data_IF_458777467922
#
_entry.id   IF_458777467922
#
_cell.length_a   1.000
_cell.length_b   1.000
_cell.length_c   1.000
_cell.angle_alpha   90.00
_cell.angle_beta   90.00
_cell.angle_gamma   90.00
#
_symmetry.space_group_name_H-M   'P 1'
#
loop_
_entity.id
_entity.type
_entity.pdbx_description
1 polymer ?
#
# COMPACT_ATOMS: atom_id res chain seq x y z
N UNK A 1 1.80 -3.44 51.74
CA UNK A 1 1.83 -3.98 50.08
C UNK A 1 1.08 -3.03 49.70
N UNK A 2 1.79 -2.33 48.89
CA UNK A 2 1.20 -1.23 47.91
C UNK A 2 1.69 -2.12 46.70
N UNK A 3 0.70 -2.32 45.74
CA UNK A 3 0.57 -3.07 44.49
C UNK A 3 0.74 -1.61 43.46
N UNK A 4 2.07 -1.63 43.43
CA UNK A 4 2.44 -0.50 42.40
C UNK A 4 1.63 -0.77 40.82
N UNK A 5 0.47 -0.43 40.53
CA UNK A 5 0.21 -0.39 38.68
C UNK A 5 1.64 0.09 38.73
N UNK A 6 2.10 -0.22 37.13
CA UNK A 6 2.83 0.15 36.19
C UNK A 6 2.37 1.36 35.64
N UNK A 7 2.80 2.06 35.97
CA UNK A 7 2.72 3.89 35.45
C UNK A 7 2.64 3.55 33.85
N UNK A 8 1.79 4.56 33.66
CA UNK A 8 1.40 4.26 31.99
C UNK A 8 2.51 4.69 31.05
N UNK A 9 3.54 6.05 32.06
CA UNK A 9 4.57 6.44 31.34
C UNK A 9 6.04 5.25 30.87
N UNK A 10 5.66 4.59 32.29
CA UNK A 10 7.05 3.21 32.21
C UNK A 10 6.60 2.38 30.94
N UNK A 11 5.76 2.32 30.80
CA UNK A 11 4.44 1.43 29.49
C UNK A 11 5.38 1.77 28.80
N UNK A 12 4.66 3.53 28.21
CA UNK A 12 5.58 3.72 26.61
C UNK A 12 6.71 3.75 26.67
N UNK A 13 7.95 4.54 27.83
CA UNK A 13 8.99 4.30 27.14
C UNK A 13 9.42 2.94 26.68
N UNK A 14 9.17 1.75 27.61
CA UNK A 14 9.44 0.57 27.07
C UNK A 14 9.08 0.14 25.52
N UNK A 15 8.24 0.63 25.11
CA UNK A 15 8.04 0.67 23.73
C UNK A 15 8.42 0.96 22.79
N UNK A 16 8.44 2.76 23.08
CA UNK A 16 9.93 3.15 22.47
C UNK A 16 10.48 3.06 22.22
N UNK A 17 11.72 2.40 23.45
CA UNK A 17 12.99 1.49 23.58
C UNK A 17 12.52 0.49 22.45
N UNK A 18 11.41 -0.57 22.36
CA UNK A 18 11.55 -1.28 21.41
C UNK A 18 11.24 -1.15 19.82
N UNK A 19 10.64 -0.55 19.60
CA UNK A 19 10.82 0.39 18.19
C UNK A 19 11.94 0.92 17.64
N UNK A 20 12.66 1.37 18.46
CA UNK A 20 13.80 2.42 18.37
C UNK A 20 15.27 0.59 17.81
N UNK A 21 14.95 -0.25 18.93
CA UNK A 21 15.62 -1.73 18.51
C UNK A 21 15.21 -2.25 17.56
N UNK A 22 13.44 -2.20 16.63
CA UNK A 22 13.22 -2.88 15.85
C UNK A 22 13.74 -1.89 14.48
N UNK A 23 13.96 -0.61 14.57
CA UNK A 23 14.26 0.38 13.82
C UNK A 23 16.00 0.12 13.46
N UNK A 24 16.87 0.05 14.45
CA UNK A 24 17.93 -0.32 14.39
C UNK A 24 18.35 -1.85 13.48
N UNK A 25 17.41 -2.59 13.92
CA UNK A 25 16.97 -4.04 13.29
C UNK A 25 16.98 -3.83 12.28
N UNK A 26 16.77 -3.06 11.44
CA UNK A 26 16.18 -2.84 9.96
C UNK A 26 17.23 -2.71 9.04
N UNK A 27 18.23 -2.11 9.86
CA UNK A 27 19.91 -2.13 8.82
C UNK A 27 20.59 -3.23 8.87
N UNK A 28 20.21 -4.55 9.38
CA UNK A 28 20.87 -5.91 9.65
C UNK A 28 20.92 -6.41 8.03
N UNK A 29 22.09 -6.83 8.26
CA UNK A 29 22.05 -7.39 6.43
C UNK A 29 21.21 -8.73 6.46
N UNK A 30 21.70 -9.12 7.44
CA UNK A 30 20.15 -10.68 6.98
C UNK A 30 18.79 -10.50 7.00
N UNK A 31 18.12 -10.81 6.04
CA UNK A 31 16.62 -10.32 5.83
C UNK A 31 15.66 -11.04 6.94
N UNK A 32 16.03 -12.16 7.11
CA UNK A 32 14.98 -12.83 8.25
C UNK A 32 15.13 -11.47 9.68
N UNK A 33 16.09 -11.14 9.85
CA UNK A 33 16.25 -10.26 11.23
C UNK A 33 15.23 -9.05 10.59
N UNK A 34 15.48 -8.39 9.63
CA UNK A 34 15.01 -7.56 8.69
C UNK A 34 13.32 -7.34 9.05
N UNK A 35 12.87 -8.89 8.70
CA UNK A 35 11.42 -9.35 8.46
C UNK A 35 11.00 -9.22 10.02
N UNK A 36 11.86 -9.93 11.07
CA UNK A 36 11.39 -10.06 12.24
C UNK A 36 10.67 -8.50 13.32
N UNK A 37 12.16 -8.00 12.40
CA UNK A 37 11.64 -6.24 13.04
C UNK A 37 10.69 -5.89 12.53
N UNK A 38 10.34 -5.99 11.08
CA UNK A 38 9.52 -5.08 10.60
C UNK A 38 7.62 -5.62 11.29
N UNK A 39 7.84 -7.19 11.34
CA UNK A 39 6.86 -7.46 11.85
C UNK A 39 6.62 -6.76 13.79
N UNK A 40 7.31 -7.14 14.51
CA UNK A 40 8.05 -6.60 15.62
C UNK A 40 6.92 -4.90 15.30
N UNK A 41 7.61 -3.80 14.62
CA UNK A 41 7.02 -2.41 14.23
C UNK A 41 5.32 -2.56 14.09
N UNK A 42 4.84 -3.54 12.85
CA UNK A 42 3.08 -3.66 12.69
C UNK A 42 2.78 -4.12 14.12
N UNK A 43 2.99 -4.67 14.76
CA UNK A 43 2.31 -5.42 15.89
C UNK A 43 2.50 -3.83 17.37
N UNK A 44 3.69 -3.34 17.12
CA UNK A 44 3.61 -2.08 18.03
C UNK A 44 2.47 -0.95 17.46
N UNK A 45 2.37 -1.06 16.01
CA UNK A 45 1.22 -0.03 15.51
C UNK A 45 -0.45 -0.25 15.83
N UNK A 46 0.01 -1.41 15.70
CA UNK A 46 -1.09 -2.07 15.80
C UNK A 46 -2.17 -1.97 17.47
N UNK A 47 -0.91 -2.29 18.03
CA UNK A 47 -1.46 -2.08 19.67
C UNK A 47 -1.49 -0.60 20.23
N UNK A 48 -1.38 0.48 19.78
CA UNK A 48 -1.06 1.57 20.00
C UNK A 48 -0.87 2.34 18.85
N UNK A 49 -1.41 4.02 18.86
CA UNK A 49 -0.81 4.83 17.75
C UNK A 49 0.27 5.95 18.38
N UNK A 50 1.49 5.06 17.77
CA UNK A 50 2.40 5.57 18.19
C UNK A 50 3.42 7.42 17.42
N UNK A 51 2.14 7.97 17.36
CA UNK A 51 2.42 9.02 16.74
C UNK A 51 3.39 10.04 17.10
N UNK A 52 3.95 9.91 18.19
CA UNK A 52 5.30 10.96 18.50
C UNK A 52 6.51 10.13 17.97
N UNK A 53 6.51 8.46 17.98
CA UNK A 53 7.63 7.88 17.67
C UNK A 53 7.68 8.40 15.78
N UNK A 54 6.34 8.21 15.15
CA UNK A 54 6.31 7.97 13.65
C UNK A 54 6.71 9.77 13.45
N UNK A 55 6.60 10.71 13.73
CA UNK A 55 6.73 12.24 13.41
C UNK A 55 7.81 12.01 13.49
N UNK A 56 8.89 12.08 14.70
CA UNK A 56 10.05 12.26 14.81
C UNK A 56 10.87 11.56 13.68
N UNK A 57 10.39 10.37 13.73
CA UNK A 57 11.43 9.27 12.85
C UNK A 57 10.88 8.62 11.49
N UNK A 58 10.22 9.65 11.04
CA UNK A 58 9.24 9.36 9.81
C UNK A 58 9.94 9.11 8.41
N UNK A 59 10.67 10.23 8.06
CA UNK A 59 12.21 9.57 7.43
C UNK A 59 13.03 8.81 6.83
N UNK A 60 13.71 8.38 8.79
CA UNK A 60 13.91 6.52 8.68
C UNK A 60 13.24 5.89 8.54
N UNK A 61 11.86 5.48 8.91
CA UNK A 61 10.96 4.38 8.56
C UNK A 61 10.21 4.47 7.70
N UNK A 62 10.33 5.26 6.54
CA UNK A 62 10.15 5.25 5.30
C UNK A 62 11.14 4.68 4.31
N UNK A 63 12.20 5.40 4.41
CA UNK A 63 13.47 4.86 3.50
C UNK A 63 14.05 3.78 3.96
N UNK A 64 13.70 2.72 4.97
CA UNK A 64 13.91 1.56 5.54
C UNK A 64 12.72 0.85 5.04
N UNK A 65 11.38 0.91 4.88
CA UNK A 65 10.36 0.36 4.48
C UNK A 65 10.52 0.29 2.87
N UNK A 66 10.93 0.86 2.44
CA UNK A 66 11.10 0.47 1.05
C UNK A 66 12.39 0.20 0.24
N UNK A 67 13.29 0.19 1.42
CA UNK A 67 14.69 -0.65 1.09
C UNK A 67 13.81 -2.24 1.46
N UNK A 68 13.32 -2.57 2.38
CA UNK A 68 12.86 -3.39 2.82
C UNK A 68 11.79 -4.18 1.84
N UNK A 69 10.47 -3.35 1.01
CA UNK A 69 10.10 -3.60 -0.33
C UNK A 69 10.61 -4.18 -1.56
N UNK A 70 11.71 -3.53 -1.69
CA UNK A 70 12.86 -3.66 -2.41
C UNK A 70 13.15 -4.79 -2.85
N UNK A 71 13.73 -4.96 -1.23
CA UNK A 71 14.94 -6.10 -1.43
C UNK A 71 14.59 -7.66 -0.10
N UNK A 72 13.50 -7.39 -0.08
CA UNK A 72 12.94 -8.14 1.02
C UNK A 72 12.54 -9.86 0.55
N UNK A 73 12.70 -10.90 0.60
CA UNK A 73 11.95 -11.87 0.54
C UNK A 73 10.88 -12.90 0.60
N UNK A 74 10.96 -13.83 -0.73
CA UNK A 74 9.20 -13.69 -1.08
C UNK A 74 8.81 -14.28 0.19
N UNK A 75 9.29 -14.81 1.43
CA UNK A 75 9.24 -15.88 2.39
C UNK A 75 8.25 -15.19 3.48
N UNK A 76 7.68 -13.94 3.32
CA UNK A 76 7.37 -13.44 4.61
C UNK A 76 5.74 -12.68 4.77
N UNK A 77 4.57 -13.48 5.81
CA UNK A 77 3.77 -12.31 5.90
C UNK A 77 3.63 -11.47 6.08
N UNK A 78 4.50 -10.64 6.45
CA UNK A 78 4.79 -9.46 6.52
C UNK A 78 4.63 -8.50 5.63
N UNK A 79 4.68 -9.11 4.49
CA UNK A 79 4.40 -8.15 3.14
C UNK A 79 2.61 -7.43 3.20
N UNK A 80 2.38 -9.03 3.44
CA UNK A 80 0.63 -8.92 4.08
C UNK A 80 0.03 -7.34 5.02
N UNK A 81 1.20 -6.98 6.13
CA UNK A 81 0.66 -5.68 6.90
C UNK A 81 1.44 -4.86 6.86
N UNK A 82 2.14 -4.74 5.52
CA UNK A 82 2.92 -3.20 4.70
C UNK A 82 2.72 -2.42 5.78
N UNK A 83 3.82 -2.48 6.59
CA UNK A 83 4.55 -1.29 7.73
C UNK A 83 4.11 0.32 7.02
N UNK A 84 4.72 0.45 6.10
CA UNK A 84 4.86 1.73 5.29
C UNK A 84 3.20 2.23 5.17
N UNK A 85 1.94 1.51 5.04
CA UNK A 85 0.97 1.65 4.96
C UNK A 85 0.26 2.50 6.99
N UNK A 86 0.75 1.39 7.76
CA UNK A 86 1.06 1.64 9.21
C UNK A 86 0.88 3.06 9.50
N UNK A 87 2.12 3.26 8.90
CA UNK A 87 3.34 4.15 9.47
C UNK A 87 2.28 5.90 8.69
N UNK A 88 2.24 5.47 7.50
CA UNK A 88 1.45 6.53 7.06
C UNK A 88 0.31 6.72 8.25
N UNK A 89 -0.87 5.69 7.82
CA UNK A 89 -1.71 6.53 8.73
C UNK A 89 -1.89 7.03 10.46
N UNK A 90 -0.57 6.62 10.76
CA UNK A 90 -0.25 7.44 12.14
C UNK A 90 0.18 8.16 12.15
N UNK A 91 1.14 9.15 10.92
CA UNK A 91 1.79 10.39 10.56
C UNK A 91 -0.24 10.95 10.34
N UNK A 92 -0.85 10.48 9.97
CA UNK A 92 -2.26 11.22 9.51
C UNK A 92 -2.01 12.16 8.25
N UNK A 93 -3.18 13.27 7.96
CA UNK A 93 -2.59 14.37 7.10
C UNK A 93 -1.62 15.41 7.15
N UNK A 94 -1.27 15.80 6.06
CA UNK A 94 -0.16 17.02 6.11
C UNK A 94 0.86 17.08 5.41
N UNK A 95 1.99 17.81 5.45
CA UNK A 95 3.04 17.88 4.63
C UNK A 95 3.94 16.51 4.62
N UNK A 96 4.08 16.11 5.88
CA UNK A 96 4.55 14.43 6.01
C UNK A 96 3.99 13.44 5.20
N UNK A 97 2.47 13.19 5.11
CA UNK A 97 1.95 12.30 4.15
C UNK A 97 2.19 12.84 2.72
N UNK A 98 2.52 13.55 2.21
CA UNK A 98 3.02 14.46 0.89
C UNK A 98 4.17 13.46 0.71
N UNK A 99 5.10 14.04 1.48
CA UNK A 99 6.30 13.29 1.32
C UNK A 99 6.59 12.10 0.98
N UNK A 100 5.90 11.24 1.84
CA UNK A 100 5.58 9.83 1.79
C UNK A 100 5.29 9.12 0.38
N UNK A 101 4.00 9.95 0.18
CA UNK A 101 3.57 9.85 -1.11
C UNK A 101 4.99 9.74 -2.02
N UNK A 102 5.23 11.17 -2.31
CA UNK A 102 6.07 11.27 -3.82
C UNK A 102 8.03 10.77 -3.31
N UNK A 103 7.98 10.32 -2.39
CA UNK A 103 8.98 9.54 -2.39
C UNK A 103 8.84 8.00 -2.36
N UNK A 104 7.52 7.25 -2.54
CA UNK A 104 7.14 5.78 -2.52
C UNK A 104 6.99 5.72 -3.72
N UNK A 105 6.14 6.60 -4.48
CA UNK A 105 5.61 6.17 -6.04
C UNK A 105 6.60 5.01 -6.64
N UNK A 106 7.65 6.29 -6.67
CA UNK A 106 8.74 5.47 -8.09
C UNK A 106 9.02 4.27 -7.49
N UNK A 107 9.85 3.98 -5.93
CA UNK A 107 10.48 2.58 -5.72
C UNK A 107 9.02 1.67 -6.07
N UNK A 108 7.72 2.15 -5.55
CA UNK A 108 6.68 0.62 -5.40
C UNK A 108 6.05 0.47 -6.90
N UNK A 109 6.36 1.57 -8.04
CA UNK A 109 5.97 1.10 -9.16
C UNK A 109 7.09 0.13 -9.74
N UNK A 110 8.38 0.33 -9.52
CA UNK A 110 9.28 -0.35 -9.89
C UNK A 110 9.65 -1.64 -9.10
N UNK A 111 8.87 -1.61 -7.98
CA UNK A 111 8.55 -2.97 -7.43
C UNK A 111 7.62 -4.07 -7.79
N UNK A 112 6.81 -2.99 -8.52
CA UNK A 112 5.47 -4.05 -8.70
C UNK A 112 6.10 -4.75 -10.29
N UNK A 113 6.60 -3.61 -10.99
CA UNK A 113 7.19 -4.34 -12.43
C UNK A 113 8.29 -4.91 -12.15
N UNK A 114 8.81 -5.47 -11.40
CA UNK A 114 10.08 -6.33 -11.18
C UNK A 114 9.44 -7.71 -10.65
N UNK A 115 8.56 -7.74 -9.30
CA UNK A 115 7.42 -8.83 -8.59
C UNK A 115 7.18 -9.51 -10.24
N UNK A 116 6.98 -11.18 -9.07
CA UNK A 116 6.25 -12.02 -10.21
C UNK A 116 5.21 -12.68 -9.33
N UNK A 117 5.39 -12.39 -7.97
CA UNK A 117 4.49 -12.82 -6.87
C UNK A 117 3.52 -12.44 -6.75
N UNK A 118 2.06 -12.89 -6.64
CA UNK A 118 0.86 -12.57 -6.31
C UNK A 118 0.74 -11.63 -5.27
N UNK A 119 1.08 -12.52 -4.16
CA UNK A 119 1.21 -11.92 -2.53
C UNK A 119 2.09 -10.28 -2.26
N UNK A 120 3.22 -10.68 -2.91
CA UNK A 120 3.82 -9.07 -2.67
C UNK A 120 3.39 -7.82 -3.95
N UNK A 121 2.84 -8.47 -5.16
CA UNK A 121 2.45 -7.43 -6.22
C UNK A 121 0.62 -6.81 -5.49
N UNK A 122 0.37 -7.80 -4.99
CA UNK A 122 -1.19 -7.29 -4.14
C UNK A 122 -1.06 -6.08 -2.88
N UNK A 123 0.15 -6.91 -1.87
CA UNK A 123 0.64 -6.19 -0.61
C UNK A 123 0.65 -4.36 -1.53
N UNK A 124 2.13 -4.34 -2.29
CA UNK A 124 2.24 -2.95 -3.38
C UNK A 124 1.46 -2.38 -3.64
N UNK A 125 0.19 -3.05 -4.37
CA UNK A 125 -1.10 -2.12 -4.94
C UNK A 125 -1.89 -1.39 -3.62
N UNK A 126 -2.22 -2.42 -2.55
CA UNK A 126 -3.14 -1.73 -1.28
C UNK A 126 -2.41 -0.72 -0.75
N UNK A 127 -0.36 -1.22 -0.93
CA UNK A 127 0.28 0.20 0.18
C UNK A 127 -0.24 1.05 -0.76
N UNK A 128 0.22 1.19 -2.06
CA UNK A 128 0.22 2.54 -3.25
C UNK A 128 -1.23 3.39 -2.49
N UNK A 129 -1.93 2.35 -2.84
CA UNK A 129 -3.50 3.42 -2.39
C UNK A 129 -3.45 3.40 -1.16
N UNK A 130 -2.90 2.88 0.24
CA UNK A 130 -3.09 4.07 1.51
C UNK A 130 -2.35 4.96 1.30
N UNK A 131 -1.70 4.94 0.91
CA UNK A 131 -0.67 5.80 0.46
C UNK A 131 -1.28 6.86 0.04
N UNK A 132 -1.55 6.68 -1.01
CA UNK A 132 -2.11 7.74 -2.00
C UNK A 132 -3.51 8.45 -1.39
N UNK A 133 -4.08 7.22 -0.40
CA UNK A 133 -5.27 8.05 0.29
C UNK A 133 -4.91 9.34 0.88
N UNK A 134 -4.14 8.65 2.19
CA UNK A 134 -3.66 9.71 2.78
C UNK A 134 -3.05 11.24 2.28
N UNK A 135 -2.34 10.89 1.74
CA UNK A 135 -0.96 11.41 1.33
C UNK A 135 -1.49 12.24 -0.11
N UNK A 136 -2.33 12.21 -1.32
CA UNK A 136 -2.59 12.98 -1.90
C UNK A 136 -3.60 14.16 -1.85
N UNK A 137 -2.40 15.22 -2.29
CA UNK A 137 -3.00 16.19 -1.48
C UNK A 137 -3.91 17.24 -2.95
N UNK A 138 -3.58 16.43 -4.29
CA UNK A 138 -4.31 17.16 -5.34
C UNK A 138 -4.61 16.04 -6.32
N UNK A 139 -5.87 16.09 -6.72
CA UNK A 139 -6.13 14.90 -7.73
C UNK A 139 -5.03 14.58 -8.67
N UNK A 140 -4.06 15.04 -9.39
CA UNK A 140 -3.06 14.86 -10.55
C UNK A 140 -2.25 13.70 -9.60
N UNK A 141 -1.81 13.59 -8.09
CA UNK A 141 -1.00 13.01 -7.59
C UNK A 141 -1.82 11.69 -7.75
N UNK A 142 -3.40 11.74 -7.44
CA UNK A 142 -3.94 10.18 -7.23
C UNK A 142 -4.35 9.19 -8.37
N UNK A 143 -4.49 10.62 -9.65
CA UNK A 143 -4.27 10.05 -10.99
C UNK A 143 -3.32 9.30 -11.44
N UNK A 144 -2.21 9.93 -10.94
CA UNK A 144 -0.68 8.93 -11.33
C UNK A 144 -0.46 7.61 -10.61
N UNK A 145 -1.09 7.48 -9.58
CA UNK A 145 -1.18 6.34 -8.67
C UNK A 145 -1.84 5.20 -9.38
N UNK A 146 -3.15 5.85 -9.54
CA UNK A 146 -4.49 5.21 -10.25
C UNK A 146 -3.96 4.33 -11.08
N UNK A 147 -3.32 5.24 -12.40
CA UNK A 147 -3.00 4.95 -13.75
C UNK A 147 -1.71 3.76 -13.27
N UNK A 148 -0.62 3.88 -12.33
CA UNK A 148 0.65 3.45 -11.99
C UNK A 148 -0.41 1.35 -11.68
N UNK A 149 -1.45 1.52 -10.50
CA UNK A 149 -2.43 0.56 -10.65
C UNK A 149 -3.07 -0.39 -11.93
N UNK A 150 -3.96 0.37 -12.89
CA UNK A 150 -4.16 -0.03 -13.73
C UNK A 150 -3.49 -0.87 -14.99
N UNK A 151 -2.29 -0.23 -15.02
CA UNK A 151 -1.10 -0.76 -15.94
C UNK A 151 -0.70 -1.83 -15.44
N UNK A 152 -1.30 -2.76 -14.29
CA UNK A 152 -0.70 -3.66 -14.01
C UNK A 152 -1.78 -5.08 -14.69
N UNK A 153 -3.11 -4.40 -15.13
CA UNK A 153 -3.91 -5.26 -15.56
C UNK A 153 -3.26 -5.74 -17.34
N UNK A 154 -2.94 -4.67 -17.93
CA UNK A 154 -2.43 -4.83 -19.23
C UNK A 154 -0.64 -3.94 -19.42
N UNK A 155 0.45 -4.64 -18.57
CA UNK A 155 1.62 -4.34 -18.62
C UNK A 155 1.96 -4.12 -20.32
N UNK A 156 2.29 -2.50 -20.42
CA UNK A 156 2.87 -2.05 -22.11
C UNK A 156 3.51 -3.06 -22.32
N UNK A 157 3.18 -3.97 -23.18
CA UNK A 157 4.36 -5.03 -24.31
C UNK A 157 5.60 -4.01 -24.69
N UNK A 158 6.59 -4.07 -23.84
CA UNK A 158 7.88 -2.97 -23.95
C UNK A 158 9.31 -3.64 -23.66
N UNK A 159 9.18 -5.22 -23.82
CA UNK A 159 9.65 -6.07 -23.53
C UNK A 159 9.58 -7.65 -23.76
N UNK A 160 10.31 -8.72 -24.17
CA UNK A 160 10.19 -10.54 -25.04
C UNK A 160 10.08 -11.15 -23.60
N UNK A 161 9.20 -10.68 -22.82
CA UNK A 161 8.58 -11.48 -21.44
C UNK A 161 7.06 -11.90 -21.16
N UNK A 162 6.85 -13.56 -21.76
CA UNK A 162 5.65 -13.50 -21.59
C UNK A 162 5.42 -13.18 -20.55
N UNK A 163 3.97 -12.10 -20.82
CA UNK A 163 2.89 -11.68 -19.85
C UNK A 163 2.01 -12.44 -19.20
N UNK A 164 2.63 -12.82 -18.25
CA UNK A 164 2.03 -14.03 -17.35
C UNK A 164 0.56 -13.85 -16.88
N UNK A 165 -0.69 -13.88 -17.42
CA UNK A 165 -2.15 -13.06 -17.22
C UNK A 165 -2.04 -13.00 -15.68
N UNK A 166 -2.74 -11.96 -15.08
CA UNK A 166 -2.80 -11.68 -13.47
C UNK A 166 -3.48 -12.54 -13.01
N UNK A 167 -3.11 -12.96 -12.15
CA UNK A 167 -4.37 -14.31 -10.57
C UNK A 167 -5.49 -13.60 -10.70
N UNK A 168 -6.47 -14.25 -10.39
CA UNK A 168 -7.89 -13.61 -9.85
C UNK A 168 -7.69 -12.86 -8.40
N UNK A 169 -6.72 -13.29 -7.48
CA UNK A 169 -6.32 -12.14 -6.57
C UNK A 169 -5.72 -11.07 -6.66
N UNK A 170 -4.70 -11.18 -7.82
CA UNK A 170 -4.26 -9.78 -8.20
C UNK A 170 -4.85 -8.94 -9.03
N UNK A 171 -6.27 -9.63 -9.99
CA UNK A 171 -7.17 -8.60 -10.40
C UNK A 171 -8.06 -7.57 -9.22
N UNK A 172 -8.22 -8.75 -8.26
CA UNK A 172 -9.50 -8.22 -7.28
C UNK A 172 -8.70 -7.19 -6.70
N UNK A 173 -7.62 -7.49 -6.30
CA UNK A 173 -6.59 -6.15 -5.62
C UNK A 173 -6.49 -4.81 -6.51
N UNK A 174 -6.19 -5.33 -7.34
CA UNK A 174 -6.16 -3.76 -8.78
C UNK A 174 -7.38 -3.04 -9.10
N UNK A 175 -8.42 -4.13 -9.34
CA UNK A 175 -10.03 -3.30 -9.20
C UNK A 175 -10.16 -2.61 -7.87
N UNK A 176 -10.07 -2.54 -6.76
CA UNK A 176 -10.27 -2.13 -5.30
C UNK A 176 -9.37 -1.67 -4.92
N UNK A 177 -8.39 -1.71 -5.03
CA UNK A 177 -7.32 -0.30 -5.03
C UNK A 177 -7.14 0.61 -5.91
N UNK A 178 -7.83 0.80 -6.80
CA UNK A 178 -8.21 1.50 -8.43
C UNK A 178 -9.37 2.25 -7.62
N UNK A 179 -10.88 1.57 -7.29
CA UNK A 179 -11.74 1.84 -7.12
C UNK A 179 -11.98 2.77 -5.32
N UNK A 180 -10.60 2.29 -4.91
CA UNK A 180 -10.65 2.94 -3.72
C UNK A 180 -10.17 4.05 -3.75
N UNK A 181 -9.04 4.12 -4.30
CA UNK A 181 -8.24 5.87 -5.12
C UNK A 181 -9.78 6.60 -5.65
N UNK A 182 -10.39 6.15 -6.38
CA UNK A 182 -11.34 7.07 -7.13
C UNK A 182 -12.41 7.63 -6.44
N UNK A 183 -12.76 7.14 -4.97
CA UNK A 183 -13.54 7.72 -3.80
C UNK A 183 -13.00 9.22 -3.58
N UNK A 184 -12.05 9.21 -3.79
CA UNK A 184 -11.20 10.52 -3.16
C UNK A 184 -11.00 11.48 -4.42
N UNK A 185 -10.91 11.15 -5.82
CA UNK A 185 -11.05 11.69 -6.78
C UNK A 185 -12.66 13.19 -6.71
N UNK A 186 -12.14 14.38 -6.99
CA UNK A 186 -14.11 14.99 -7.03
C UNK A 186 -14.30 15.53 -8.90
N UNK A 187 -13.47 15.47 -9.78
CA UNK A 187 -13.43 15.43 -10.91
C UNK A 187 -12.25 14.68 -11.99
N UNK A 188 -12.90 13.90 -12.16
CA UNK A 188 -12.16 12.43 -13.09
C UNK A 188 -11.51 13.58 -14.51
N UNK A 189 -10.57 13.22 -14.74
CA UNK A 189 -9.64 13.98 -15.88
C UNK A 189 -9.31 13.28 -17.24
N UNK A 190 -9.47 11.90 -16.57
CA UNK A 190 -9.35 10.81 -17.75
C UNK A 190 -10.00 11.23 -19.07
N UNK A 191 -9.30 10.90 -19.95
CA UNK A 191 -10.12 11.46 -21.44
C UNK A 191 -11.58 9.96 -21.82
N UNK A 192 -12.41 10.19 -22.57
CA UNK A 192 -13.72 9.07 -22.61
C UNK A 192 -13.48 8.26 -23.41
N UNK A 193 -12.16 7.97 -24.32
CA UNK A 193 -11.48 6.67 -24.37
C UNK A 193 -11.07 5.73 -23.33
N UNK A 194 -10.48 6.11 -22.26
CA UNK A 194 -9.76 5.41 -21.04
C UNK A 194 -10.76 5.24 -20.29
N UNK A 195 -12.23 6.42 -19.97
CA UNK A 195 -13.14 5.85 -19.66
C UNK A 195 -13.74 4.80 -20.16
N UNK A 196 -14.45 4.51 -21.34
CA UNK A 196 -14.98 3.38 -21.84
C UNK A 196 -14.06 2.02 -22.15
N UNK A 197 -12.63 2.10 -22.07
CA UNK A 197 -11.72 0.75 -22.33
C UNK A 197 -12.04 -0.09 -20.71
N UNK A 198 -12.21 1.09 -19.22
CA UNK A 198 -12.31 0.31 -18.08
C UNK A 198 -13.65 0.22 -17.85
N UNK A 199 -14.65 0.55 -18.22
CA UNK A 199 -16.14 0.19 -18.18
C UNK A 199 -15.87 -1.08 -18.68
N UNK A 200 -15.58 -1.38 -20.01
CA UNK A 200 -15.76 -2.59 -20.81
C UNK A 200 -14.68 -3.15 -20.36
N UNK A 201 -13.39 -3.28 -19.81
CA UNK A 201 -12.92 -4.27 -18.96
C UNK A 201 -13.38 -4.81 -17.64
N UNK A 202 -13.50 -4.19 -16.79
CA UNK A 202 -14.74 -4.08 -15.68
C UNK A 202 -15.96 -4.89 -15.92
N UNK A 203 -16.67 -4.40 -17.29
CA UNK A 203 -17.83 -5.61 -17.46
C UNK A 203 -17.52 -7.30 -17.86
N UNK A 204 -16.53 -7.17 -18.47
CA UNK A 204 -16.23 -8.60 -19.09
C UNK A 204 -15.44 -9.49 -17.69
N UNK A 205 -15.12 -8.49 -16.40
CA UNK A 205 -15.08 -9.26 -15.33
C UNK A 205 -16.02 -9.95 -14.93
N UNK A 206 -17.00 -9.51 -14.58
CA UNK A 206 -18.28 -9.64 -13.72
C UNK A 206 -18.97 -11.18 -14.65
N UNK A 207 -17.95 -11.92 -15.93
CA UNK A 207 -18.41 -13.19 -16.47
C UNK A 207 -17.87 -14.04 -15.66
N UNK A 208 -16.24 -13.93 -15.09
CA UNK A 208 -15.32 -14.24 -14.72
C UNK A 208 -15.81 -15.41 -13.60
N UNK A 209 -15.00 -16.64 -13.82
CA UNK A 209 -15.53 -17.56 -12.70
C UNK A 209 -15.45 -17.41 -10.85
N UNK A 210 -14.60 -16.29 -10.67
CA UNK A 210 -14.08 -15.97 -9.72
C UNK A 210 -15.08 -14.87 -8.74
N UNK A 211 -15.49 -15.33 -7.53
CA UNK A 211 -15.99 -14.57 -7.18
C UNK A 211 -15.81 -13.42 -6.91
N UNK A 212 -14.62 -13.45 -6.42
CA UNK A 212 -13.86 -12.28 -5.74
C UNK A 212 -13.80 -11.12 -6.67
N UNK A 213 -13.25 -11.15 -8.02
CA UNK A 213 -13.13 -10.71 -9.55
C UNK A 213 -14.26 -10.19 -9.57
N UNK A 214 -15.58 -10.73 -9.59
CA UNK A 214 -16.93 -9.96 -10.00
C UNK A 214 -17.71 -9.55 -8.87
N UNK A 215 -16.92 -9.58 -7.65
CA UNK A 215 -17.47 -8.71 -6.51
C UNK A 215 -17.03 -7.29 -6.52
N UNK A 216 -15.49 -7.36 -6.40
CA UNK A 216 -14.73 -6.07 -6.78
C UNK A 216 -14.92 -5.25 -8.17
N UNK A 217 -15.36 -6.06 -9.96
CA UNK A 217 -15.67 -5.37 -10.46
C UNK A 217 -16.51 -4.82 -10.65
N UNK A 218 -18.10 -4.95 -10.01
CA UNK A 218 -19.50 -4.69 -9.62
C UNK A 218 -19.32 -3.53 -8.62
N UNK A 219 -18.60 -3.73 -7.38
CA UNK A 219 -18.24 -2.21 -6.93
C UNK A 219 -17.40 -1.23 -7.43
N UNK A 220 -16.87 -1.82 -8.31
CA UNK A 220 -16.12 -0.40 -9.14
C UNK A 220 -16.67 0.08 -10.26
N UNK A 221 -17.81 -0.34 -11.07
CA UNK A 221 -18.92 -0.33 -11.76
C UNK A 221 -19.90 1.10 -11.00
N UNK A 222 -20.85 0.19 -10.13
CA UNK A 222 -21.42 0.77 -9.07
C UNK A 222 -21.12 2.68 -8.27
N UNK A 223 -19.39 2.19 -8.54
CA UNK A 223 -19.06 3.75 -7.95
C UNK A 223 -18.90 4.32 -9.37
N UNK A 224 -18.71 4.13 -10.39
CA UNK A 224 -18.36 4.83 -11.60
C UNK A 224 -19.77 5.37 -11.93
N UNK A 225 -20.95 4.17 -11.62
CA UNK A 225 -22.21 4.88 -12.28
C UNK A 225 -22.50 5.96 -11.41
N UNK A 226 -22.20 5.66 -9.66
CA UNK A 226 -22.63 7.03 -9.05
C UNK A 226 -22.15 8.06 -9.01
N UNK A 227 -21.37 8.07 -10.29
CA UNK A 227 -21.10 9.71 -10.61
C UNK A 227 -21.45 10.42 -11.29
N UNK A 228 -22.35 9.77 -12.34
CA UNK A 228 -22.99 9.69 -13.34
C UNK A 228 -24.50 10.08 -13.06
N UNK A 229 -25.19 10.11 -12.06
CA UNK A 229 -26.46 10.37 -11.39
C UNK A 229 -26.45 11.65 -10.33
#
# INVERSE_FOLDING_TARGET
MQSERPGMDEVQVHKDVLLDQSLDALYEKRSSTREQALASMVDAFNSDLQHEFVEKKFATLLHQCLHCIKKGSSKSNIIEQNPLSIAIITVGLGDQAQEILEESVTPLSQALKSSREALKITSILECLAVITFVGGANPEQTERSMQIIWQMIHPKLGSNVVATKPSPAVITTIVSSWAFLLTTVDQWTLGPKLWQEIVTYLSSLLEKDDRSVRTAAGEALALILSWEL
#
